data_IF_836264188056
#
_entry.id   IF_836264188056
#
_cell.length_a   1.000
_cell.length_b   1.000
_cell.length_c   1.000
_cell.angle_alpha   90.00
_cell.angle_beta   90.00
_cell.angle_gamma   90.00
#
_symmetry.space_group_name_H-M   'P 1'
#
loop_
_entity.id
_entity.type
_entity.pdbx_description
1 polymer ?
#
# COMPACT_ATOMS: atom_id res chain seq x y z
N UNK A 1 15.33 6.58 24.12
CA UNK A 1 14.63 5.86 22.98
C UNK A 1 13.73 5.26 22.84
N UNK A 2 12.48 5.72 21.82
CA UNK A 2 11.52 4.98 21.74
C UNK A 2 11.66 3.35 20.80
N UNK A 3 10.85 2.58 21.41
CA UNK A 3 11.77 0.94 20.94
C UNK A 3 10.73 1.03 19.84
N UNK A 4 11.39 0.89 18.71
CA UNK A 4 10.85 0.54 17.42
C UNK A 4 9.57 -0.73 17.02
N UNK A 5 8.80 -0.60 16.77
CA UNK A 5 8.02 -1.81 17.11
C UNK A 5 7.86 -2.73 15.95
N UNK A 6 8.55 -2.06 14.65
CA UNK A 6 8.55 -3.00 13.55
C UNK A 6 9.75 -2.97 12.97
N UNK A 7 10.79 -3.79 12.13
CA UNK A 7 12.06 -3.47 11.52
C UNK A 7 12.63 -4.54 10.81
N UNK A 8 12.99 -4.32 9.55
CA UNK A 8 13.71 -5.42 8.56
C UNK A 8 15.08 -4.59 8.51
N UNK A 9 16.15 -5.03 8.55
CA UNK A 9 17.74 -4.89 8.45
C UNK A 9 18.33 -6.01 7.33
N UNK A 10 18.87 -5.31 6.00
CA UNK A 10 18.87 -5.42 4.81
C UNK A 10 18.46 -7.24 4.69
N UNK A 11 17.20 -7.09 4.74
CA UNK A 11 16.66 -8.07 3.77
C UNK A 11 16.57 -8.54 2.71
N UNK A 12 16.70 -9.72 2.52
CA UNK A 12 16.55 -10.39 1.39
C UNK A 12 16.12 -11.72 1.05
N UNK A 13 14.74 -11.99 0.56
CA UNK A 13 14.09 -13.42 0.47
C UNK A 13 14.78 -13.65 -1.28
N UNK A 14 14.75 -14.45 -1.30
CA UNK A 14 14.99 -15.53 -2.87
C UNK A 14 14.15 -16.60 -2.84
N UNK A 15 13.48 -16.71 -3.93
CA UNK A 15 12.71 -18.06 -4.19
C UNK A 15 13.55 -19.03 -5.48
N UNK A 16 14.42 -20.18 -5.12
CA UNK A 16 15.40 -20.35 -6.36
C UNK A 16 15.83 -18.87 -6.85
N UNK A 17 15.63 -18.85 -8.06
CA UNK A 17 16.60 -18.15 -9.06
C UNK A 17 15.95 -16.66 -9.07
N UNK A 18 14.90 -16.47 -8.50
CA UNK A 18 14.13 -15.11 -8.21
C UNK A 18 14.40 -14.81 -6.67
N UNK A 19 14.42 -13.25 -6.81
CA UNK A 19 14.49 -12.19 -5.78
C UNK A 19 13.48 -11.45 -5.48
N UNK A 20 12.65 -11.81 -4.80
CA UNK A 20 11.34 -11.16 -4.24
C UNK A 20 11.94 -10.18 -3.42
N UNK A 21 11.94 -9.98 -2.50
CA UNK A 21 13.38 -8.45 -1.60
C UNK A 21 14.59 -8.67 -1.79
N UNK A 22 15.00 -7.55 -1.96
CA UNK A 22 16.63 -7.37 -2.04
C UNK A 22 16.95 -6.24 -1.48
N UNK A 23 17.64 -6.61 -0.36
CA UNK A 23 18.01 -5.60 0.93
C UNK A 23 17.44 -4.50 0.92
N UNK A 24 16.39 -4.86 1.73
CA UNK A 24 15.48 -4.17 2.28
C UNK A 24 15.63 -3.59 3.77
N UNK A 25 15.66 -2.50 3.98
CA UNK A 25 16.05 -1.90 5.21
C UNK A 25 14.96 -0.81 5.71
N UNK A 26 13.89 -0.91 6.76
CA UNK A 26 13.19 0.10 6.86
C UNK A 26 12.24 -0.87 8.05
N UNK A 27 11.84 0.47 9.04
CA UNK A 27 11.22 0.52 10.57
C UNK A 27 9.79 1.37 10.22
N UNK A 28 9.19 0.90 11.61
CA UNK A 28 7.60 1.57 12.30
C UNK A 28 7.82 1.65 13.20
N UNK A 29 7.84 3.44 13.74
CA UNK A 29 7.74 3.17 15.31
C UNK A 29 6.71 3.63 16.20
N UNK A 30 6.27 3.83 17.46
CA UNK A 30 4.80 3.46 17.88
C UNK A 30 4.21 4.57 18.04
N UNK A 31 2.85 4.96 17.19
CA UNK A 31 1.80 5.75 16.43
C UNK A 31 2.59 6.19 15.36
N UNK A 32 3.37 5.57 14.79
CA UNK A 32 3.40 6.15 13.15
C UNK A 32 2.54 5.30 12.24
N UNK A 33 1.87 6.16 11.27
CA UNK A 33 1.46 5.48 9.83
C UNK A 33 2.44 5.77 8.87
N UNK A 34 2.87 4.31 8.20
CA UNK A 34 4.12 3.99 7.60
C UNK A 34 3.40 3.15 5.99
N UNK A 35 3.42 4.43 5.06
CA UNK A 35 2.59 3.48 3.86
C UNK A 35 3.68 2.74 2.71
N UNK A 36 3.61 1.59 2.29
CA UNK A 36 4.27 0.67 1.37
C UNK A 36 3.34 1.03 0.56
N UNK A 37 4.17 1.60 -0.50
CA UNK A 37 3.91 1.53 -1.89
C UNK A 37 4.55 0.92 -2.94
N UNK A 38 4.19 0.69 -4.04
CA UNK A 38 5.03 0.20 -5.61
C UNK A 38 3.81 -0.84 -5.75
N UNK A 39 3.94 -1.21 -7.46
CA UNK A 39 3.14 -2.05 -8.34
C UNK A 39 3.24 -3.25 -7.85
N UNK A 40 1.99 -3.91 -8.35
CA UNK A 40 1.66 -5.25 -8.25
C UNK A 40 3.31 -5.84 -8.88
N UNK A 41 3.71 -6.64 -7.80
CA UNK A 41 4.78 -8.13 -7.91
C UNK A 41 6.30 -7.28 -7.41
N UNK A 42 5.64 -5.88 -7.20
CA UNK A 42 7.09 -5.76 -6.68
C UNK A 42 7.57 -5.93 -5.30
N UNK A 43 6.81 -6.53 -4.07
CA UNK A 43 7.58 -7.33 -3.28
C UNK A 43 7.14 -6.91 -1.92
N UNK A 44 5.86 -6.23 -1.96
CA UNK A 44 5.21 -5.49 -0.45
C UNK A 44 4.87 -6.86 0.13
N UNK A 45 3.68 -7.58 -0.33
CA UNK A 45 3.29 -8.83 0.46
C UNK A 45 4.44 -9.61 1.06
N UNK A 46 5.38 -9.70 -0.19
CA UNK A 46 6.65 -10.53 0.24
C UNK A 46 7.23 -10.13 1.34
N UNK A 47 7.36 -8.65 1.32
CA UNK A 47 8.03 -8.22 2.88
C UNK A 47 7.09 -8.07 3.82
N UNK A 48 5.99 -7.40 4.11
CA UNK A 48 4.60 -8.25 4.62
C UNK A 48 5.07 -9.34 5.96
N UNK A 49 5.20 -10.86 4.74
CA UNK A 49 5.03 -11.94 5.42
C UNK A 49 6.44 -12.57 6.34
N UNK A 50 7.49 -11.92 5.61
CA UNK A 50 8.62 -11.72 6.49
C UNK A 50 8.63 -11.32 7.69
N UNK A 51 8.00 -9.86 7.66
CA UNK A 51 8.01 -9.12 8.98
C UNK A 51 7.13 -9.77 9.71
N UNK A 52 6.19 -10.23 9.47
CA UNK A 52 5.43 -11.22 10.31
C UNK A 52 6.07 -12.84 10.71
N UNK A 53 7.10 -12.70 10.24
CA UNK A 53 7.64 -14.28 10.64
C UNK A 53 6.91 -15.52 9.90
N UNK A 54 6.47 -15.07 9.29
CA UNK A 54 5.12 -16.24 8.22
C UNK A 54 6.37 -16.93 7.08
N UNK A 55 7.56 -15.87 6.67
CA UNK A 55 8.11 -16.64 5.35
C UNK A 55 9.86 -16.43 6.44
N UNK A 56 10.70 -17.21 6.49
CA UNK A 56 11.92 -16.94 6.48
C UNK A 56 13.02 -16.10 5.50
N UNK A 57 13.81 -15.08 6.19
CA UNK A 57 14.79 -14.39 5.48
C UNK A 57 15.78 -15.23 4.79
N UNK A 58 16.62 -14.96 3.55
CA UNK A 58 17.58 -15.47 3.25
C UNK A 58 18.77 -15.30 3.40
N UNK A 59 18.58 -13.51 3.78
CA UNK A 59 19.72 -12.59 4.46
C UNK A 59 19.13 -11.22 5.32
N UNK A 60 19.64 -11.00 6.27
CA UNK A 60 19.32 -9.73 7.11
C UNK A 60 18.68 -10.44 8.18
N UNK A 61 18.08 -9.40 8.90
CA UNK A 61 16.84 -9.46 10.10
C UNK A 61 15.88 -8.77 10.24
N UNK A 62 14.91 -9.41 10.94
CA UNK A 62 13.52 -8.66 11.25
C UNK A 62 13.52 -8.86 13.01
N UNK A 63 12.31 -7.60 13.42
CA UNK A 63 12.34 -7.40 14.88
C UNK A 63 10.83 -7.02 14.72
N UNK A 64 10.04 -7.82 15.50
CA UNK A 64 9.10 -7.11 16.19
C UNK A 64 8.58 -6.74 17.57
N UNK A 65 8.83 -5.75 17.80
CA UNK A 65 8.49 -5.21 19.22
C UNK A 65 10.09 -5.43 20.08
N UNK A 66 10.96 -5.40 19.46
CA UNK A 66 12.42 -5.48 19.98
C UNK A 66 12.51 -7.03 19.89
N UNK A 67 12.52 -7.68 19.25
CA UNK A 67 12.80 -8.95 19.09
C UNK A 67 12.33 -9.57 17.49
N UNK A 68 12.65 -11.13 17.34
CA UNK A 68 12.16 -12.12 16.42
C UNK A 68 11.04 -11.96 16.29
N UNK A 69 9.81 -12.09 15.51
CA UNK A 69 8.84 -12.52 15.12
C UNK A 69 8.56 -13.44 15.55
N UNK A 70 7.73 -13.80 16.94
CA UNK A 70 7.96 -15.51 17.43
C UNK A 70 6.36 -15.20 17.92
N UNK A 71 6.19 -16.01 18.10
CA UNK A 71 4.53 -16.26 19.22
C UNK A 71 4.08 -15.37 19.89
N UNK A 72 4.86 -15.15 20.69
CA UNK A 72 4.62 -14.36 21.85
C UNK A 72 4.30 -12.90 21.23
N UNK A 73 5.28 -12.38 20.50
CA UNK A 73 5.05 -11.06 20.03
C UNK A 73 4.17 -10.76 19.09
N UNK A 74 3.88 -11.46 18.22
CA UNK A 74 2.27 -12.28 17.30
C UNK A 74 1.45 -12.06 18.31
N UNK A 75 1.14 -12.14 18.84
CA UNK A 75 0.31 -12.17 19.92
C UNK A 75 -0.47 -10.33 19.97
N UNK A 76 0.82 -9.61 20.21
CA UNK A 76 0.51 -8.05 20.21
C UNK A 76 0.71 -7.83 18.74
N UNK A 77 0.17 -8.18 17.92
CA UNK A 77 0.18 -7.76 16.07
C UNK A 77 -1.40 -8.00 15.70
N UNK A 78 -1.85 -6.86 15.71
CA UNK A 78 -3.05 -7.03 14.18
C UNK A 78 -2.83 -7.28 12.75
N UNK A 79 -3.18 -7.80 12.00
CA UNK A 79 -3.11 -8.25 10.97
C UNK A 79 -4.31 -8.41 10.06
N UNK A 80 -4.55 -7.51 9.34
CA UNK A 80 -5.57 -8.14 8.04
C UNK A 80 -4.82 -7.81 6.78
N UNK A 81 -4.69 -9.60 5.83
CA UNK A 81 -4.41 -9.86 4.55
C UNK A 81 -5.22 -9.39 3.67
N UNK A 82 -4.60 -9.26 2.29
CA UNK A 82 -5.67 -9.11 0.98
C UNK A 82 -6.93 -9.80 0.99
N UNK A 83 -6.52 -11.41 0.99
CA UNK A 83 -7.51 -12.10 0.98
C UNK A 83 -9.00 -12.13 2.80
N UNK A 84 -8.68 -10.43 3.25
CA UNK A 84 -9.40 -9.89 5.00
C UNK A 84 -8.66 -11.30 5.87
N UNK A 85 -8.76 -12.73 5.79
CA UNK A 85 -8.54 -13.63 6.78
C UNK A 85 -9.45 -13.85 7.68
N UNK A 86 -11.06 -13.44 7.12
CA UNK A 86 -11.91 -14.38 7.62
C UNK A 86 -12.22 -15.71 7.39
N UNK A 87 -13.11 -16.24 8.19
CA UNK A 87 -14.11 -17.55 7.77
C UNK A 87 -15.41 -17.65 7.05
N UNK A 88 -15.57 -17.56 5.90
CA UNK A 88 -16.72 -17.16 4.84
C UNK A 88 -17.52 -18.16 5.22
N UNK A 89 -17.98 -19.43 6.00
CA UNK A 89 -18.36 -20.30 6.07
C UNK A 89 -19.21 -20.00 7.89
N UNK A 90 -18.63 -18.60 8.15
CA UNK A 90 -18.71 -18.38 9.83
C UNK A 90 -19.57 -17.12 10.06
N UNK A 91 -20.48 -16.86 11.11
CA UNK A 91 -21.19 -15.15 10.97
C UNK A 91 -20.05 -14.02 11.16
N UNK A 92 -20.46 -12.92 11.66
CA UNK A 92 -19.82 -12.37 11.88
C UNK A 92 -19.68 -12.12 13.07
N UNK A 93 -20.63 -12.46 14.19
CA UNK A 93 -20.22 -12.97 15.36
C UNK A 93 -19.26 -13.96 16.00
N UNK A 94 -19.12 -14.84 14.82
CA UNK A 94 -18.45 -16.39 15.29
C UNK A 94 -17.15 -15.79 14.52
N UNK A 95 -17.00 -15.20 13.81
CA UNK A 95 -15.89 -14.75 13.44
C UNK A 95 -14.80 -14.18 14.25
N UNK A 96 -16.08 -12.93 14.90
CA UNK A 96 -15.54 -12.35 15.95
C UNK A 96 -14.79 -13.21 17.14
N UNK A 97 -15.99 -14.06 18.13
CA UNK A 97 -15.65 -14.68 19.15
C UNK A 97 -14.37 -15.45 18.63
N UNK A 98 -14.50 -15.97 17.43
CA UNK A 98 -13.16 -17.07 17.60
C UNK A 98 -11.79 -16.13 17.11
N UNK A 99 -11.68 -14.97 16.75
CA UNK A 99 -10.46 -14.08 16.67
C UNK A 99 -10.19 -13.64 18.41
N UNK A 100 -11.35 -12.74 19.37
CA UNK A 100 -11.26 -13.12 20.41
C UNK A 100 -10.35 -14.05 21.33
N UNK A 101 -10.94 -15.08 20.74
CA UNK A 101 -10.70 -16.36 22.02
C UNK A 101 -9.60 -16.63 21.62
N UNK A 102 -8.95 -16.46 20.31
CA UNK A 102 -7.68 -17.31 20.28
C UNK A 102 -6.76 -15.93 20.48
N UNK A 103 -7.08 -15.05 20.80
CA UNK A 103 -5.90 -14.08 21.57
C UNK A 103 -6.23 -13.88 22.81
N UNK A 104 -7.00 -14.67 23.53
CA UNK A 104 -7.55 -14.31 24.50
C UNK A 104 -8.48 -13.39 25.50
N UNK A 105 -8.60 -12.44 24.48
CA UNK A 105 -9.28 -10.80 24.14
C UNK A 105 -11.01 -10.95 24.48
N UNK A 106 -11.42 -10.14 25.25
CA UNK A 106 -13.11 -10.00 25.25
C UNK A 106 -13.36 -10.03 23.83
N UNK A 107 -15.02 -10.10 23.89
CA UNK A 107 -14.85 -10.49 22.49
C UNK A 107 -15.60 -9.04 22.23
N UNK A 108 -15.12 -8.30 20.95
CA UNK A 108 -15.29 -7.09 20.53
C UNK A 108 -16.91 -6.40 20.81
N UNK A 109 -17.35 -4.94 20.87
CA UNK A 109 -18.63 -4.44 21.06
C UNK A 109 -18.73 -4.51 19.08
N UNK A 110 -19.90 -4.74 18.90
CA UNK A 110 -20.29 -4.57 17.29
C UNK A 110 -20.57 -3.23 17.51
N UNK A 111 -20.09 -2.76 16.29
CA UNK A 111 -20.72 -0.96 16.05
C UNK A 111 -22.09 -1.20 15.18
N UNK A 112 -22.82 -0.18 15.70
CA UNK A 112 -24.42 -0.15 15.15
C UNK A 112 -24.45 -0.59 13.53
N UNK A 113 -23.34 -0.02 12.51
CA UNK A 113 -23.02 -0.48 11.42
C UNK A 113 -23.49 -1.69 11.21
N UNK A 114 -22.11 -2.87 12.33
CA UNK A 114 -22.35 -4.01 11.92
C UNK A 114 -23.24 -4.82 12.53
N UNK A 115 -24.16 -4.40 13.66
CA UNK A 115 -25.06 -5.30 14.23
C UNK A 115 -25.99 -5.67 13.75
N UNK A 116 -27.12 -5.28 12.51
CA UNK A 116 -27.96 -5.48 11.91
C UNK A 116 -27.05 -7.22 10.72
N UNK A 117 -25.76 -6.87 10.31
CA UNK A 117 -25.07 -8.14 10.29
C UNK A 117 -24.42 -9.15 10.81
N UNK A 118 -24.57 -9.14 12.36
CA UNK A 118 -24.04 -9.95 13.18
C UNK A 118 -24.57 -11.32 13.49
N UNK A 119 -25.43 -12.05 12.64
CA UNK A 119 -25.40 -13.06 12.42
C UNK A 119 -25.87 -13.79 10.76
N UNK A 120 -25.43 -12.85 10.04
CA UNK A 120 -25.06 -13.10 8.34
C UNK A 120 -23.99 -13.67 8.21
N UNK A 121 -23.68 -14.97 7.40
CA UNK A 121 -22.42 -15.37 6.86
C UNK A 121 -21.86 -14.93 6.32
N UNK A 122 -20.27 -14.31 6.45
CA UNK A 122 -19.39 -13.62 6.23
C UNK A 122 -19.26 -13.49 4.39
N UNK A 123 -19.20 -14.88 3.70
CA UNK A 123 -19.33 -14.95 2.73
C UNK A 123 -20.55 -14.00 1.76
N UNK A 124 -21.22 -13.93 2.28
CA UNK A 124 -22.75 -13.19 2.08
C UNK A 124 -23.25 -11.49 2.40
N UNK A 125 -22.02 -10.90 2.70
CA UNK A 125 -21.69 -9.62 2.97
C UNK A 125 -21.28 -8.83 1.65
N UNK A 126 -21.82 -7.70 1.81
CA UNK A 126 -20.82 -6.76 0.89
C UNK A 126 -19.48 -6.81 1.15
N UNK A 127 -18.36 -6.25 -0.06
CA UNK A 127 -16.90 -6.78 0.16
C UNK A 127 -16.44 -5.50 1.49
N UNK A 128 -17.00 -4.39 1.68
CA UNK A 128 -16.69 -3.51 2.46
C UNK A 128 -17.00 -3.74 4.09
N UNK A 129 -18.12 -4.59 4.08
CA UNK A 129 -18.68 -4.81 5.33
C UNK A 129 -17.62 -5.86 5.53
N UNK A 130 -17.26 -6.80 5.13
CA UNK A 130 -16.18 -7.99 5.58
C UNK A 130 -15.23 -7.67 6.35
N UNK A 131 -14.57 -6.08 5.04
CA UNK A 131 -13.69 -5.50 5.38
C UNK A 131 -13.25 -4.93 6.75
N UNK A 132 -14.88 -4.33 7.56
CA UNK A 132 -14.90 -3.68 8.64
C UNK A 132 -14.63 -4.54 9.67
N UNK A 133 -15.56 -6.36 9.19
CA UNK A 133 -15.38 -7.40 10.16
C UNK A 133 -14.01 -7.96 10.41
N UNK A 134 -13.34 -7.73 9.17
CA UNK A 134 -12.09 -7.96 9.28
C UNK A 134 -10.83 -7.19 10.25
N UNK A 135 -11.29 -5.99 10.00
CA UNK A 135 -10.30 -4.48 10.95
C UNK A 135 -11.11 -4.96 12.33
N UNK A 136 -12.12 -5.09 12.67
CA UNK A 136 -12.50 -5.59 14.28
C UNK A 136 -11.86 -6.59 14.82
N UNK A 137 -12.13 -7.62 13.73
CA UNK A 137 -11.04 -8.71 14.44
C UNK A 137 -9.64 -8.56 14.81
N UNK A 138 -9.35 -8.08 13.51
CA UNK A 138 -7.85 -7.68 13.86
C UNK A 138 -7.07 -6.48 15.36
N UNK A 139 -8.12 -6.13 15.53
CA UNK A 139 -7.87 -5.16 16.71
C UNK A 139 -8.42 -5.53 18.15
N UNK A 140 -9.55 -6.54 18.13
CA UNK A 140 -9.86 -7.50 18.97
C UNK A 140 -9.20 -7.41 20.48
N UNK A 141 -7.90 -7.38 20.48
CA UNK A 141 -6.89 -7.67 21.17
C UNK A 141 -5.89 -6.51 21.71
N UNK A 142 -6.75 -5.31 20.97
CA UNK A 142 -5.47 -4.40 21.22
C UNK A 142 -4.15 -4.15 20.70
N UNK A 143 -3.99 -4.88 19.79
CA UNK A 143 -2.20 -4.89 18.98
C UNK A 143 -1.92 -3.60 19.10
N UNK A 144 -0.43 -3.93 19.26
CA UNK A 144 0.47 -2.50 19.27
C UNK A 144 1.24 -2.21 18.27
N UNK A 145 1.31 -3.05 17.32
CA UNK A 145 1.63 -2.90 15.50
C UNK A 145 0.64 -3.68 14.80
N UNK A 146 -0.13 -2.71 13.55
CA UNK A 146 -1.23 -3.15 12.64
C UNK A 146 -0.51 -3.42 11.62
N UNK A 147 -0.44 -4.67 10.53
CA UNK A 147 0.15 -4.50 9.39
C UNK A 147 -1.12 -4.58 8.42
N UNK A 148 -1.81 -4.03 7.62
CA UNK A 148 -2.43 -3.74 7.19
C UNK A 148 -2.49 -4.44 5.63
N UNK A 149 -2.62 -5.22 4.75
CA UNK A 149 -2.78 -5.50 3.07
C UNK A 149 -3.44 -5.18 2.43
N UNK A 150 -3.11 -3.91 1.85
CA UNK A 150 -4.72 -3.25 1.05
C UNK A 150 -6.11 -3.18 1.19
N UNK A 151 -6.32 -2.41 2.46
CA UNK A 151 -7.11 -2.55 3.37
C UNK A 151 -8.53 -2.15 2.87
N UNK A 152 -8.55 -1.16 1.83
CA UNK A 152 -8.99 -0.37 1.68
C UNK A 152 -9.86 -0.97 -0.22
N UNK A 153 -9.32 -1.97 -0.48
CA UNK A 153 -9.08 -2.00 -2.13
C UNK A 153 -10.57 -2.98 -2.66
N UNK A 154 -11.42 -2.04 -3.19
CA UNK A 154 -12.91 -2.58 -3.57
C UNK A 154 -13.67 -2.22 -1.75
N UNK A 155 -13.49 -1.17 -1.90
CA UNK A 155 -14.27 -0.41 -0.71
C UNK A 155 -14.69 0.85 -1.46
N UNK A 156 -16.03 1.20 -0.85
CA UNK A 156 -16.35 2.45 -1.22
C UNK A 156 -15.66 3.55 -0.43
N UNK A 157 -15.93 4.80 -0.94
CA UNK A 157 -15.34 6.14 -0.21
C UNK A 157 -15.52 6.23 0.91
N UNK A 158 -17.05 5.74 1.41
CA UNK A 158 -17.33 6.31 2.68
C UNK A 158 -16.80 5.20 3.78
N UNK A 159 -16.57 4.12 3.31
CA UNK A 159 -16.00 2.87 4.00
C UNK A 159 -14.79 3.07 3.97
N UNK A 160 -13.99 3.25 3.29
CA UNK A 160 -12.51 3.71 2.92
C UNK A 160 -12.35 4.72 3.87
N UNK A 161 -13.14 6.07 4.26
CA UNK A 161 -12.51 7.37 5.19
C UNK A 161 -13.02 6.86 6.63
N UNK A 162 -13.76 5.80 6.88
CA UNK A 162 -13.98 5.08 8.07
C UNK A 162 -12.91 4.28 8.73
N UNK A 163 -12.41 3.34 7.79
CA UNK A 163 -11.52 2.81 7.78
C UNK A 163 -10.07 3.47 8.46
N UNK A 164 -9.69 4.61 7.74
CA UNK A 164 -8.52 5.20 7.59
C UNK A 164 -8.92 6.11 9.10
N UNK A 165 -9.84 6.56 9.22
CA UNK A 165 -10.31 7.42 10.59
C UNK A 165 -10.20 6.23 12.21
N UNK A 166 -10.11 4.60 11.64
CA UNK A 166 -9.70 4.00 12.85
C UNK A 166 -8.33 3.43 13.18
N UNK A 167 -7.74 3.57 11.76
CA UNK A 167 -6.60 3.27 11.48
C UNK A 167 -5.75 4.35 12.39
N UNK A 168 -6.08 5.96 12.25
CA UNK A 168 -5.20 7.18 12.61
C UNK A 168 -5.45 6.74 14.23
N UNK A 169 -6.80 6.65 14.68
CA UNK A 169 -7.34 6.47 16.24
C UNK A 169 -6.49 5.26 16.68
N UNK A 170 -5.64 3.92 16.08
CA UNK A 170 -5.07 3.32 16.43
C UNK A 170 -3.69 3.71 17.05
N UNK A 171 -3.08 4.78 15.26
CA UNK A 171 -1.72 5.47 15.63
C UNK A 171 -1.92 6.45 16.81
N UNK A 172 -2.36 6.99 17.07
CA UNK A 172 -3.06 8.17 18.34
C UNK A 172 -2.64 7.16 19.49
N UNK A 173 -3.12 5.94 19.04
CA UNK A 173 -3.26 5.02 21.31
C UNK A 173 -1.99 4.35 20.82
N UNK A 174 -0.72 4.52 20.10
CA UNK A 174 0.77 4.15 20.07
C UNK A 174 0.78 3.10 19.21
N UNK A 175 -0.18 2.16 18.42
CA UNK A 175 0.17 1.44 17.91
C UNK A 175 0.65 2.07 16.79
N UNK A 176 2.00 1.04 16.32
CA UNK A 176 2.96 1.42 14.45
C UNK A 176 1.89 0.36 13.79
N UNK A 177 1.89 1.36 12.61
CA UNK A 177 1.04 0.63 11.84
C UNK A 177 1.69 0.99 9.99
N UNK A 178 1.50 -0.48 9.49
CA UNK A 178 2.20 -0.44 8.24
C UNK A 178 0.78 -1.01 7.43
N UNK A 179 1.00 0.27 6.06
CA UNK A 179 -0.36 0.04 5.46
C UNK A 179 -0.04 -0.20 3.76
N UNK A 180 0.00 -0.91 3.13
CA UNK A 180 0.06 -0.93 1.57
C UNK A 180 -1.14 -0.49 0.79
N UNK A 181 -0.54 0.42 -0.16
CA UNK A 181 -1.63 0.52 -0.72
C UNK A 181 -0.83 1.34 -2.32
N UNK A 182 -1.69 0.66 -3.23
CA UNK A 182 -1.29 1.57 -4.70
C UNK A 182 -2.65 2.56 -4.81
N UNK A 183 -3.28 3.28 -3.87
CA UNK A 183 -4.00 4.45 -4.18
C UNK A 183 -3.33 5.75 -3.18
N UNK A 184 -3.05 6.60 -4.17
CA UNK A 184 -2.50 8.18 -4.12
C UNK A 184 -3.04 8.72 -2.70
N UNK A 185 -4.88 9.12 -2.68
CA UNK A 185 -5.25 9.74 -1.47
C UNK A 185 -4.84 9.02 -0.75
N UNK A 186 -4.71 7.81 -0.23
CA UNK A 186 -4.50 6.84 0.99
C UNK A 186 -2.93 7.18 1.11
N UNK A 187 -1.68 7.00 0.32
CA UNK A 187 -0.62 7.48 0.85
C UNK A 187 -0.63 8.93 1.49
N UNK A 188 -1.61 9.96 1.17
CA UNK A 188 -1.63 11.51 1.58
C UNK A 188 -2.38 10.99 3.41
N UNK A 189 -2.54 9.50 3.47
CA UNK A 189 -2.90 9.95 4.92
C UNK A 189 -1.83 8.87 6.02
N UNK A 190 -0.91 8.71 5.04
CA UNK A 190 0.71 8.25 5.98
C UNK A 190 1.27 9.30 6.47
N UNK A 191 2.54 9.15 7.83
CA UNK A 191 3.12 10.36 8.28
C UNK A 191 4.16 9.65 7.67
N UNK A 192 4.90 8.43 6.55
CA UNK A 192 6.24 8.56 6.44
C UNK A 192 5.60 7.31 4.99
N UNK A 193 6.39 7.42 3.86
CA UNK A 193 6.26 6.18 2.70
C UNK A 193 7.51 5.62 2.09
N UNK A 194 7.01 4.91 2.11
CA UNK A 194 7.99 3.61 1.86
C UNK A 194 7.80 3.05 -0.09
N UNK A 195 8.69 3.38 -0.76
CA UNK A 195 8.43 2.84 -2.00
C UNK A 195 9.40 2.08 -3.01
N UNK A 196 8.39 0.87 -2.91
CA UNK A 196 9.35 -0.34 -3.49
C UNK A 196 9.17 -0.79 -4.99
N UNK A 197 10.09 -1.00 -5.88
CA UNK A 197 10.04 -1.73 -7.13
C UNK A 197 11.20 -2.88 -6.95
N UNK A 198 10.95 -3.45 -7.54
CA UNK A 198 11.67 -4.97 -8.10
C UNK A 198 11.80 -5.39 -6.93
N UNK A 199 11.71 -5.55 -5.71
CA UNK A 199 12.10 -6.26 -4.60
C UNK A 199 12.67 -5.42 -3.53
N UNK A 200 13.09 -4.06 -4.09
CA UNK A 200 13.83 -3.16 -3.13
C UNK A 200 13.33 -1.75 -3.06
N UNK A 201 13.80 -1.51 -2.20
CA UNK A 201 13.34 0.55 -1.39
C UNK A 201 14.01 1.01 -2.05
N UNK A 202 13.54 1.54 -2.90
CA UNK A 202 13.85 2.64 -4.37
C UNK A 202 13.44 4.36 -3.52
N UNK A 203 12.74 4.28 -2.70
CA UNK A 203 12.53 5.49 -2.15
C UNK A 203 11.55 5.81 -0.48
N UNK A 204 12.42 6.67 0.26
CA UNK A 204 11.57 6.75 1.31
C UNK A 204 11.25 8.26 1.79
N UNK A 205 10.26 8.14 2.94
CA UNK A 205 9.80 9.76 3.13
C UNK A 205 8.82 10.39 3.25
N UNK A 206 9.11 11.67 3.13
CA UNK A 206 7.42 12.38 2.54
C UNK A 206 6.51 12.15 1.75
N UNK A 207 6.07 12.85 0.96
CA UNK A 207 5.11 12.62 -0.66
C UNK A 207 6.33 13.06 -1.49
N UNK A 208 7.11 14.49 -1.28
CA UNK A 208 8.04 15.18 -2.20
C UNK A 208 9.28 14.58 -1.85
N UNK A 209 9.64 13.56 -1.10
CA UNK A 209 10.85 12.94 -1.44
C UNK A 209 10.79 11.76 -1.88
N UNK A 210 9.41 10.85 -2.12
CA UNK A 210 9.29 9.81 -2.89
C UNK A 210 9.09 10.45 -4.19
N UNK A 211 8.50 11.32 -4.65
CA UNK A 211 8.95 12.14 -6.28
C UNK A 211 10.22 12.52 -6.40
N UNK A 212 10.55 13.53 -5.30
CA UNK A 212 12.44 13.49 -5.77
C UNK A 212 12.28 14.61 -7.21
N UNK A 213 13.46 14.10 -7.62
CA UNK A 213 13.54 14.98 -9.46
C UNK A 213 12.75 14.69 -10.40
N UNK A 214 11.27 13.76 -10.13
CA UNK A 214 10.94 13.83 -11.11
C UNK A 214 10.04 14.67 -11.57
N UNK A 215 10.07 15.05 -12.97
CA UNK A 215 9.12 16.23 -13.45
C UNK A 215 8.23 15.13 -14.49
N UNK A 216 6.84 16.97 -14.52
CA UNK A 216 6.04 16.20 -15.91
C UNK A 216 6.03 17.69 -16.25
N UNK A 217 5.13 17.13 -17.63
CA UNK A 217 4.48 17.80 -18.65
C UNK A 217 2.97 17.67 -18.88
N UNK A 218 2.09 18.32 -18.60
CA UNK A 218 0.37 18.40 -19.01
C UNK A 218 0.34 18.47 -20.59
N UNK A 219 0.18 17.77 -21.24
CA UNK A 219 -0.37 17.77 -22.75
C UNK A 219 -2.00 18.03 -22.95
N UNK A 220 -2.28 19.13 -23.58
CA UNK A 220 -3.88 18.89 -23.80
C UNK A 220 -3.79 19.68 -25.37
N UNK A 221 -4.87 18.72 -25.97
CA UNK A 221 -5.27 18.32 -27.08
C UNK A 221 -6.79 17.89 -27.39
N UNK A 222 -7.16 18.32 -27.95
CA UNK A 222 -9.08 17.74 -28.40
C UNK A 222 -8.51 16.16 -28.91
N UNK A 223 -7.27 15.62 -29.72
CA UNK A 223 -7.14 14.48 -30.25
C UNK A 223 -6.12 13.60 -28.84
N UNK A 224 -6.62 13.50 -27.99
CA UNK A 224 -5.83 13.41 -26.64
C UNK A 224 -5.74 11.53 -27.16
N UNK A 225 -6.66 10.62 -27.34
CA UNK A 225 -6.01 9.36 -27.68
C UNK A 225 -5.28 8.96 -28.84
N UNK A 226 -4.60 9.65 -29.65
CA UNK A 226 -4.24 9.51 -30.34
C UNK A 226 -3.01 10.43 -30.11
N UNK A 227 -3.08 11.32 -29.57
CA UNK A 227 -1.32 11.71 -29.01
C UNK A 227 -0.80 11.12 -27.99
N UNK A 228 -1.90 10.32 -27.20
CA UNK A 228 -1.14 9.18 -26.01
C UNK A 228 -0.71 8.17 -27.01
N UNK A 229 -1.49 7.19 -28.00
CA UNK A 229 -0.96 6.61 -28.47
C UNK A 229 0.32 6.96 -29.30
N UNK A 230 0.31 7.82 -29.70
CA UNK A 230 1.82 8.60 -30.17
C UNK A 230 2.82 8.52 -29.57
N UNK A 231 2.88 9.07 -28.50
CA UNK A 231 3.58 9.30 -27.00
C UNK A 231 4.15 7.89 -26.24
N UNK A 232 2.94 7.51 -26.41
CA UNK A 232 2.94 5.65 -25.68
C UNK A 232 4.18 5.19 -26.46
N UNK A 233 3.74 5.18 -27.62
CA UNK A 233 4.58 4.50 -29.23
C UNK A 233 5.96 5.13 -29.32
N UNK A 234 6.23 6.02 -28.57
CA UNK A 234 7.72 6.77 -28.83
C UNK A 234 8.66 6.49 -27.51
N UNK A 235 8.01 5.53 -26.77
CA UNK A 235 8.39 5.23 -25.42
C UNK A 235 8.05 6.43 -24.66
N UNK A 236 7.83 7.30 -24.09
CA UNK A 236 7.65 8.53 -23.20
C UNK A 236 6.53 7.83 -22.16
N UNK A 237 6.85 7.90 -20.77
CA UNK A 237 6.21 7.25 -19.64
C UNK A 237 4.55 8.43 -19.60
N UNK A 238 4.08 8.14 -20.52
CA UNK A 238 2.43 8.74 -19.87
C UNK A 238 1.39 8.16 -19.40
N UNK A 239 0.25 9.18 -18.69
CA UNK A 239 -0.51 8.54 -18.01
C UNK A 239 -1.70 9.57 -18.35
N UNK A 240 -3.24 9.12 -18.01
CA UNK A 240 -4.18 10.02 -18.31
C UNK A 240 -4.76 10.51 -16.87
N UNK A 241 -4.58 12.30 -17.04
CA UNK A 241 -5.69 12.92 -15.93
C UNK A 241 -7.04 13.46 -16.28
N UNK A 242 -7.98 12.55 -16.64
CA UNK A 242 -8.78 13.10 -17.13
C UNK A 242 -8.89 13.10 -18.99
N UNK A 243 -8.87 14.18 -19.49
CA UNK A 243 -8.69 14.07 -21.07
C UNK A 243 -7.18 15.17 -21.18
N UNK A 244 -6.62 15.24 -19.86
CA UNK A 244 -4.84 15.49 -20.32
C UNK A 244 -4.10 14.52 -20.25
N UNK A 245 -3.46 14.63 -20.90
CA UNK A 245 -2.03 13.38 -21.14
C UNK A 245 -0.50 13.64 -20.19
N UNK A 246 -0.60 13.39 -18.97
CA UNK A 246 0.68 13.92 -18.22
C UNK A 246 2.04 13.00 -18.66
N UNK A 247 2.85 13.39 -19.25
CA UNK A 247 4.27 12.81 -19.55
C UNK A 247 5.58 13.16 -18.68
N UNK A 248 6.18 12.00 -17.72
CA UNK A 248 6.78 12.33 -16.67
C UNK A 248 8.46 12.20 -17.35
N UNK A 249 9.54 12.86 -16.82
CA UNK A 249 10.98 13.43 -17.27
C UNK A 249 11.10 13.46 -18.72
N UNK A 250 10.08 14.13 -19.54
CA UNK A 250 10.61 14.10 -20.84
C UNK A 250 10.57 16.14 -21.29
N UNK A 251 11.47 15.86 -22.21
CA UNK A 251 11.36 17.75 -22.24
C UNK A 251 10.06 17.95 -23.44
N UNK A 252 9.48 19.23 -22.96
CA UNK A 252 8.60 19.44 -24.26
C UNK A 252 8.81 19.52 -25.52
N UNK A 253 10.24 19.86 -25.38
CA UNK A 253 10.38 19.77 -27.44
C UNK A 253 11.05 18.09 -27.66
N UNK A 254 11.03 17.64 -27.43
CA UNK A 254 10.74 16.14 -27.66
C UNK A 254 9.67 15.62 -27.92
N UNK A 255 8.53 16.27 -26.62
CA UNK A 255 7.00 15.89 -26.99
C UNK A 255 6.72 16.80 -28.03
N UNK A 256 6.34 17.65 -28.51
CA UNK A 256 6.17 18.60 -29.44
C UNK A 256 6.72 17.94 -30.79
N UNK A 257 8.25 17.30 -30.72
CA UNK A 257 8.58 16.80 -32.42
C UNK A 257 7.81 15.41 -32.52
N UNK A 258 7.51 14.87 -31.97
CA UNK A 258 6.37 13.32 -31.80
C UNK A 258 4.96 13.95 -32.11
N UNK A 259 4.97 14.61 -31.18
CA UNK A 259 3.21 15.24 -31.86
C UNK A 259 3.12 15.90 -32.96
N UNK A 260 4.18 16.75 -33.47
CA UNK A 260 3.51 16.89 -34.84
C UNK A 260 4.16 15.96 -35.83
N UNK A 261 5.11 15.03 -35.57
CA UNK A 261 4.82 14.26 -36.68
C UNK A 261 3.77 13.10 -36.70
N UNK A 262 3.18 13.39 -35.85
CA UNK A 262 1.61 12.58 -35.92
C UNK A 262 0.40 13.49 -36.24
N UNK A 263 0.69 15.16 -36.50
CA UNK A 263 0.28 16.18 -37.07
C UNK A 263 -1.00 16.31 -35.97
N UNK A 264 -0.48 16.32 -34.91
CA UNK A 264 -1.77 16.35 -33.52
C UNK A 264 -1.01 17.50 -33.16
N UNK A 265 -1.89 19.13 -32.94
CA UNK A 265 -1.65 20.34 -32.27
C UNK A 265 -2.13 20.03 -30.71
N UNK A 266 -0.71 20.62 -29.96
CA UNK A 266 -1.17 20.35 -28.29
C UNK A 266 -0.56 21.59 -27.67
N UNK A 267 -1.29 21.74 -26.88
CA UNK A 267 -0.56 22.88 -25.77
C UNK A 267 0.24 21.79 -24.75
N UNK A 268 1.10 22.30 -23.87
CA UNK A 268 1.92 21.63 -23.22
C UNK A 268 2.16 22.69 -21.68
N UNK A 269 2.08 21.92 -20.66
CA UNK A 269 2.41 23.26 -19.55
C UNK A 269 3.41 22.42 -18.45
N UNK A 270 4.25 22.81 -17.78
CA UNK A 270 4.83 21.62 -16.74
C UNK A 270 4.10 22.05 -15.55
N UNK A 271 4.44 20.85 -14.90
CA UNK A 271 3.14 20.20 -13.70
C UNK A 271 4.08 19.69 -13.19
N UNK A 272 3.61 20.30 -11.49
CA UNK A 272 3.81 19.12 -10.33
C UNK A 272 3.99 17.71 -10.60
N UNK A 273 5.00 16.82 -10.54
CA UNK A 273 5.07 15.54 -10.73
C UNK A 273 4.38 15.07 -9.29
N UNK A 274 3.50 13.80 -9.70
CA UNK A 274 2.92 13.21 -8.29
C UNK A 274 3.92 11.62 -8.21
N UNK A 275 3.60 11.21 -7.15
CA UNK A 275 4.15 9.71 -6.78
C UNK A 275 3.83 8.87 -7.95
N UNK A 276 2.44 8.72 -8.75
CA UNK A 276 2.90 7.74 -9.85
C UNK A 276 3.08 7.89 -11.36
N UNK A 277 3.34 9.10 -11.28
CA UNK A 277 4.76 9.58 -12.41
C UNK A 277 6.29 9.13 -12.05
N UNK A 278 5.95 8.81 -10.37
CA UNK A 278 7.30 8.36 -10.09
C UNK A 278 7.57 6.61 -10.05
N UNK A 279 6.17 5.86 -10.09
CA UNK A 279 6.28 4.67 -10.25
C UNK A 279 6.47 4.66 -11.49
N UNK A 280 5.93 5.22 -12.75
CA UNK A 280 5.82 4.58 -13.70
C UNK A 280 7.04 4.56 -14.16
N UNK A 281 7.82 6.31 -14.40
CA UNK A 281 9.30 6.13 -14.89
C UNK A 281 10.20 4.95 -14.45
N UNK A 282 10.06 4.19 -12.91
CA UNK A 282 10.90 3.20 -11.78
C UNK A 282 10.54 1.96 -12.62
N UNK A 283 9.21 1.96 -13.30
CA UNK A 283 8.60 0.51 -13.53
C UNK A 283 9.20 0.28 -14.91
N UNK A 284 9.54 1.57 -15.80
CA UNK A 284 10.05 1.38 -17.19
C UNK A 284 11.19 1.96 -17.16
N UNK A 285 12.14 1.87 -16.44
CA UNK A 285 13.52 1.54 -15.93
C UNK A 285 13.89 0.27 -15.60
N UNK A 286 13.04 -0.45 -15.42
CA UNK A 286 13.06 -1.87 -14.47
C UNK A 286 12.74 -3.21 -15.74
N UNK A 287 11.63 -2.41 -17.01
CA UNK A 287 11.49 -3.09 -18.12
C UNK A 287 12.94 -2.98 -19.30
N UNK A 288 13.51 -2.17 -18.90
CA UNK A 288 14.86 -1.48 -20.01
C UNK A 288 16.03 -2.32 -20.04
N UNK A 289 16.49 -2.94 -18.69
CA UNK A 289 17.41 -3.29 -18.31
C UNK A 289 17.15 -5.20 -17.95
#
# INVERSE_FOLDING_TARGET
>A
MTAVQLRAKHVTRRFGAFTAVDDVSMQVQPGEVVGLLGANGAGKTTLIRILLGLIAVTSGSVELLGGPPDRERRRRLGYVPQGLGLYGDLTVRENLSFSARAYGAAEPVLPPALTAHADVLVRELPLGVQRQVAFLAALAHSPEVLVLDEPTSGVDVLASAALWDTIRTQAEHGAGVLVTTHYMQEAQQCDRLLLMSNGQLVAQGSEADIVGSTTAVAVHTSDWAQAFAALNAAGAPVMLEGRAIRVANASPAKLQEVLNAAGIEATMQPVPATIEERMLVLARAANAS
#
